data_IF_046470414741
#
_entry.id   IF_046470414741
#
_cell.length_a   1.000
_cell.length_b   1.000
_cell.length_c   1.000
_cell.angle_alpha   90.00
_cell.angle_beta   90.00
_cell.angle_gamma   90.00
#
_symmetry.space_group_name_H-M   'P 1'
#
loop_
_entity.id
_entity.type
_entity.pdbx_description
1 polymer ?
#
# COMPACT_ATOMS: atom_id res chain seq x y z
N UNK A 1 21.72 -14.60 -38.04
CA UNK A 1 21.04 -14.23 -36.28
C UNK A 1 20.43 -15.79 -36.49
N UNK A 2 20.33 -16.22 -35.78
CA UNK A 2 19.42 -17.63 -35.28
C UNK A 2 18.39 -17.15 -34.69
N UNK A 3 17.17 -17.25 -35.05
CA UNK A 3 15.57 -16.91 -34.24
C UNK A 3 15.62 -17.95 -33.04
N UNK A 4 15.69 -19.01 -33.91
CA UNK A 4 15.58 -20.08 -32.29
C UNK A 4 16.24 -20.02 -31.68
N UNK A 5 17.67 -19.50 -31.15
CA UNK A 5 18.25 -19.80 -30.34
C UNK A 5 18.17 -18.47 -29.57
N UNK A 6 17.36 -17.05 -29.64
CA UNK A 6 17.33 -16.16 -29.08
C UNK A 6 16.12 -16.45 -28.73
N UNK A 7 14.96 -17.31 -29.13
CA UNK A 7 13.69 -17.49 -28.64
C UNK A 7 14.46 -18.41 -27.05
N UNK A 8 14.98 -19.03 -27.32
CA UNK A 8 15.09 -19.81 -26.03
C UNK A 8 15.90 -19.04 -24.75
N UNK A 9 17.09 -18.21 -25.41
CA UNK A 9 17.46 -17.58 -24.64
C UNK A 9 16.27 -16.67 -23.50
N UNK A 10 15.66 -15.57 -24.50
CA UNK A 10 14.77 -14.93 -24.16
C UNK A 10 13.56 -16.01 -23.24
N UNK A 11 13.05 -17.15 -23.56
CA UNK A 11 12.06 -17.71 -22.81
C UNK A 11 13.10 -18.53 -21.54
N UNK A 12 14.13 -18.60 -21.21
CA UNK A 12 14.99 -18.91 -19.97
C UNK A 12 14.83 -17.71 -19.03
N UNK A 13 15.39 -16.45 -19.85
CA UNK A 13 15.46 -14.78 -18.88
C UNK A 13 13.93 -14.52 -18.37
N UNK A 14 13.14 -15.31 -19.20
CA UNK A 14 11.56 -15.06 -18.74
C UNK A 14 10.98 -15.93 -17.85
N UNK A 15 11.45 -17.60 -17.76
CA UNK A 15 11.54 -17.95 -16.60
C UNK A 15 12.28 -17.68 -15.29
N UNK A 16 13.71 -17.03 -15.38
CA UNK A 16 14.86 -16.80 -14.60
C UNK A 16 14.08 -15.66 -14.30
N UNK A 17 12.69 -14.31 -14.62
CA UNK A 17 12.76 -12.92 -13.89
C UNK A 17 11.72 -13.51 -13.21
N UNK A 18 10.66 -14.43 -13.37
CA UNK A 18 9.38 -15.30 -13.22
C UNK A 18 9.91 -16.17 -11.47
N UNK A 19 10.83 -16.54 -11.56
CA UNK A 19 11.32 -17.06 -10.67
C UNK A 19 11.78 -16.47 -9.22
N UNK A 20 12.68 -14.99 -9.75
CA UNK A 20 13.11 -14.24 -9.18
C UNK A 20 11.76 -12.82 -8.17
N UNK A 21 11.29 -13.01 -9.15
CA UNK A 21 9.71 -12.25 -8.19
C UNK A 21 9.35 -12.66 -7.15
N UNK A 22 9.47 -12.71 -5.91
CA UNK A 22 8.72 -13.00 -4.69
C UNK A 22 7.02 -12.50 -4.81
N UNK A 23 6.25 -13.69 -4.97
CA UNK A 23 5.16 -13.09 -5.17
C UNK A 23 4.46 -12.59 -3.66
N UNK A 24 3.60 -11.10 -4.29
CA UNK A 24 3.35 -10.70 -2.59
C UNK A 24 1.95 -11.16 -2.64
N UNK A 25 1.53 -12.24 -2.23
CA UNK A 25 -0.04 -12.76 -1.85
C UNK A 25 -0.39 -11.72 -0.78
N UNK A 26 -2.07 -11.15 -0.82
CA UNK A 26 -2.46 -10.43 0.36
C UNK A 26 -3.04 -11.85 1.08
N UNK A 27 -2.62 -11.82 2.52
CA UNK A 27 -3.28 -12.25 3.50
C UNK A 27 -4.67 -11.76 4.16
N UNK A 28 -5.33 -13.31 3.98
CA UNK A 28 -6.72 -12.27 4.84
C UNK A 28 -7.08 -13.38 6.53
N UNK A 29 -7.04 -11.85 7.19
CA UNK A 29 -7.50 -12.27 8.87
C UNK A 29 -8.69 -11.85 9.31
N UNK A 30 -9.82 -12.90 9.58
CA UNK A 30 -10.67 -12.62 10.38
C UNK A 30 -10.76 -12.46 11.87
N UNK A 31 -11.29 -11.26 11.90
CA UNK A 31 -11.97 -11.46 14.24
C UNK A 31 -13.25 -11.37 13.84
N UNK A 32 -14.40 -11.13 15.43
CA UNK A 32 -15.33 -11.15 15.54
C UNK A 32 -15.23 -9.73 16.58
N UNK A 33 -15.99 -9.15 16.91
CA UNK A 33 -16.38 -8.23 18.09
C UNK A 33 -16.14 -8.57 19.06
N UNK A 34 -16.48 -10.08 19.21
CA UNK A 34 -16.74 -10.90 20.78
C UNK A 34 -15.30 -12.37 20.77
N UNK A 35 -13.99 -11.08 20.90
CA UNK A 35 -12.77 -12.36 20.88
C UNK A 35 -12.22 -12.65 22.13
N UNK A 36 -11.80 -13.61 22.36
CA UNK A 36 -10.97 -14.00 23.63
C UNK A 36 -9.60 -13.57 23.38
N UNK A 37 -8.97 -12.87 24.40
CA UNK A 37 -7.79 -12.94 24.52
C UNK A 37 -6.54 -13.60 23.50
N UNK A 38 -6.58 -14.57 23.96
CA UNK A 38 -5.80 -15.98 23.21
C UNK A 38 -6.04 -16.23 21.77
N UNK A 39 -7.14 -15.72 21.14
CA UNK A 39 -7.35 -16.19 19.95
C UNK A 39 -6.83 -14.32 19.26
N UNK A 40 -7.15 -13.16 20.07
CA UNK A 40 -6.58 -11.88 19.57
C UNK A 40 -4.66 -12.18 19.59
N UNK A 41 -4.34 -12.75 20.68
CA UNK A 41 -2.84 -12.97 20.53
C UNK A 41 -2.41 -13.69 19.64
N UNK A 42 -3.05 -14.72 19.10
CA UNK A 42 -2.53 -15.80 17.75
C UNK A 42 -2.76 -15.26 16.95
N UNK A 43 -3.73 -14.29 16.76
CA UNK A 43 -4.03 -13.62 15.27
C UNK A 43 -3.13 -12.61 14.85
N UNK A 44 -2.62 -12.05 16.18
CA UNK A 44 -1.30 -10.96 15.80
C UNK A 44 -0.54 -11.60 15.87
N UNK A 45 -0.01 -12.33 16.28
CA UNK A 45 1.47 -13.63 15.99
C UNK A 45 1.60 -14.11 14.06
N UNK A 46 0.43 -14.80 13.83
CA UNK A 46 0.18 -14.61 12.34
C UNK A 46 0.31 -13.41 11.35
N UNK A 47 -0.49 -12.52 12.00
CA UNK A 47 0.08 -11.19 11.03
C UNK A 47 1.31 -10.90 11.11
N UNK A 48 2.43 -11.04 12.09
CA UNK A 48 3.77 -10.68 12.20
C UNK A 48 4.50 -11.54 11.29
N UNK A 49 4.22 -12.49 11.30
CA UNK A 49 4.76 -13.62 10.41
C UNK A 49 4.74 -13.42 8.96
N UNK A 50 3.35 -13.14 9.18
CA UNK A 50 2.68 -12.61 7.52
C UNK A 50 3.54 -11.90 6.97
N UNK A 51 3.83 -10.57 7.75
CA UNK A 51 4.23 -9.08 7.16
C UNK A 51 5.89 -9.33 7.71
N UNK A 52 6.66 -10.32 8.18
CA UNK A 52 7.94 -10.90 7.76
C UNK A 52 7.84 -11.46 6.55
N UNK A 53 7.01 -12.54 6.32
CA UNK A 53 7.00 -12.83 4.70
C UNK A 53 6.99 -11.97 3.64
N UNK A 54 7.02 -10.79 3.99
CA UNK A 54 6.51 -9.69 2.81
C UNK A 54 5.06 -9.66 2.54
N UNK A 55 3.94 -10.50 2.85
CA UNK A 55 3.01 -10.39 2.00
C UNK A 55 2.17 -9.10 3.11
N UNK A 56 0.60 -8.64 2.38
CA UNK A 56 0.07 -7.39 2.78
C UNK A 56 -0.59 -8.20 3.27
N UNK A 57 -1.50 -7.88 4.40
CA UNK A 57 -2.18 -8.27 5.45
C UNK A 57 -3.66 -7.56 5.48
N UNK A 58 -5.17 -8.28 5.07
CA UNK A 58 -5.91 -7.47 4.71
C UNK A 58 -6.84 -8.20 6.62
N UNK A 59 -6.59 -7.13 7.34
CA UNK A 59 -7.88 -7.56 8.78
C UNK A 59 -9.15 -7.35 8.35
N UNK A 60 -10.01 -8.11 8.69
CA UNK A 60 -11.28 -8.30 8.24
C UNK A 60 -12.07 -8.22 9.93
N UNK A 61 -12.93 -7.64 10.25
CA UNK A 61 -14.13 -7.68 11.23
C UNK A 61 -15.33 -7.92 10.57
N UNK A 62 -15.69 -8.83 10.80
CA UNK A 62 -17.18 -9.04 10.56
C UNK A 62 -18.15 -9.00 11.98
N UNK A 63 -18.66 -7.78 12.07
CA UNK A 63 -20.11 -7.66 12.59
C UNK A 63 -21.29 -8.14 12.35
N UNK A 64 -21.87 -9.16 13.43
CA UNK A 64 -22.98 -9.97 13.44
C UNK A 64 -24.33 -9.17 14.00
N UNK A 65 -25.18 -9.07 12.88
CA UNK A 65 -26.34 -8.32 12.95
C UNK A 65 -26.56 -7.21 14.43
N UNK A 66 -26.71 -7.22 15.12
CA UNK A 66 -27.20 -6.39 16.13
C UNK A 66 -25.78 -5.55 16.40
N UNK A 67 -24.96 -6.21 16.22
CA UNK A 67 -23.27 -5.68 16.56
C UNK A 67 -22.95 -4.42 15.26
N UNK A 68 -23.66 -4.17 14.25
CA UNK A 68 -23.27 -2.89 13.44
C UNK A 68 -23.61 -2.02 13.88
N UNK A 69 -24.63 -1.96 14.70
CA UNK A 69 -25.00 -0.48 15.51
C UNK A 69 -23.48 -0.31 16.76
N UNK A 70 -22.56 -1.10 16.78
CA UNK A 70 -21.10 -0.42 17.84
C UNK A 70 -19.77 -0.59 16.81
N UNK A 71 -19.71 0.08 15.53
CA UNK A 71 -18.56 0.12 15.17
C UNK A 71 -17.23 0.40 16.07
N UNK A 72 -17.18 0.99 17.13
CA UNK A 72 -16.47 1.52 17.88
C UNK A 72 -15.79 0.60 18.41
N UNK A 73 -16.80 -0.62 19.00
CA UNK A 73 -15.93 -2.09 19.60
C UNK A 73 -14.79 -2.62 18.61
N UNK A 74 -15.43 -2.51 16.85
CA UNK A 74 -14.43 -2.88 16.20
C UNK A 74 -13.03 -1.82 16.10
N UNK A 75 -13.18 -0.54 15.85
CA UNK A 75 -12.39 0.17 16.24
C UNK A 75 -11.19 0.19 17.51
N UNK A 76 -11.40 0.14 18.29
CA UNK A 76 -11.02 -0.40 19.45
C UNK A 76 -9.66 -1.79 19.19
N UNK A 77 -10.56 -2.89 18.56
CA UNK A 77 -9.95 -3.62 18.38
C UNK A 77 -8.35 -3.71 16.76
N UNK A 78 -9.48 -3.50 16.00
CA UNK A 78 -7.95 -2.44 15.22
C UNK A 78 -7.23 -1.53 15.37
N UNK A 79 -7.47 -0.87 16.52
CA UNK A 79 -6.49 0.29 17.20
C UNK A 79 -5.63 -0.41 18.23
N UNK A 80 -6.05 -1.67 18.84
CA UNK A 80 -5.04 -2.47 19.51
C UNK A 80 -3.92 -3.27 18.46
N UNK A 81 -4.64 -3.64 17.81
CA UNK A 81 -3.97 -4.38 16.52
C UNK A 81 -2.79 -4.03 15.66
N UNK A 82 -2.64 -2.22 15.58
CA UNK A 82 -1.77 -1.79 15.19
C UNK A 82 -0.74 -1.28 16.08
N UNK A 83 -1.37 -1.27 17.41
CA UNK A 83 -0.32 -1.05 18.60
C UNK A 83 0.57 -2.30 19.00
N UNK A 84 -0.11 -3.51 18.78
CA UNK A 84 1.01 -4.74 18.81
C UNK A 84 1.85 -5.07 17.77
N UNK A 85 1.51 -4.52 16.89
CA UNK A 85 2.05 -4.61 15.63
C UNK A 85 3.27 -3.91 15.11
N UNK A 86 2.90 -2.27 16.04
CA UNK A 86 3.92 -1.76 15.90
C UNK A 86 4.72 -0.92 14.91
N UNK A 87 6.26 -1.03 14.67
CA UNK A 87 6.47 -0.58 13.38
C UNK A 87 6.85 -1.29 12.38
N UNK A 88 6.60 -2.68 12.34
CA UNK A 88 6.55 -3.72 11.36
C UNK A 88 5.68 -3.46 10.39
N UNK A 89 4.62 -2.77 10.79
CA UNK A 89 3.31 -2.68 10.09
C UNK A 89 2.99 -1.24 9.36
N UNK A 90 2.95 -0.96 8.04
CA UNK A 90 2.47 0.11 7.66
C UNK A 90 0.86 0.13 7.37
N UNK A 91 0.23 1.18 7.92
CA UNK A 91 -1.29 1.00 7.60
C UNK A 91 -1.62 1.63 6.05
N UNK A 92 -1.93 0.48 4.93
CA UNK A 92 -2.36 1.21 3.52
C UNK A 92 -3.91 2.10 3.53
N UNK A 93 -4.42 0.79 4.07
CA UNK A 93 -5.98 1.45 4.15
C UNK A 93 -6.50 1.43 5.55
N UNK A 94 -6.70 2.64 6.14
CA UNK A 94 -7.15 2.50 7.71
C UNK A 94 -8.28 1.83 8.14
N UNK A 95 -9.19 1.40 8.50
CA UNK A 95 -10.47 0.98 9.33
C UNK A 95 -11.81 1.52 8.24
N UNK A 96 -12.37 0.58 7.36
CA UNK A 96 -13.02 0.97 6.56
C UNK A 96 -14.41 0.59 6.90
N UNK A 97 -15.54 0.94 6.83
CA UNK A 97 -16.70 0.30 7.34
C UNK A 97 -17.29 -0.12 5.42
N UNK A 98 -17.41 -1.81 5.14
CA UNK A 98 -17.55 -2.23 3.95
C UNK A 98 -18.78 -2.80 4.37
N UNK A 99 -19.85 -1.87 4.57
CA UNK A 99 -21.50 -3.10 5.23
C UNK A 99 -21.40 -3.20 6.43
N UNK A 100 -21.53 -5.08 6.75
CA UNK A 100 -21.39 -5.59 7.49
C UNK A 100 -19.91 -5.91 7.88
N UNK A 101 -18.50 -5.88 7.11
CA UNK A 101 -17.35 -6.09 7.79
C UNK A 101 -16.71 -4.33 8.08
N UNK A 102 -16.13 -4.86 8.53
CA UNK A 102 -14.47 -3.41 9.06
C UNK A 102 -13.37 -4.14 8.45
N UNK A 103 -12.89 -3.48 7.91
CA UNK A 103 -11.59 -4.07 6.94
C UNK A 103 -10.37 -2.95 6.58
N UNK A 104 -9.56 -3.11 7.76
CA UNK A 104 -8.00 -2.25 7.18
C UNK A 104 -7.16 -3.30 6.71
N UNK A 105 -5.99 -2.81 5.83
CA UNK A 105 -4.98 -3.05 5.07
C UNK A 105 -3.85 -2.17 5.06
N UNK A 106 -2.74 -3.71 6.20
CA UNK A 106 -1.81 -3.16 6.51
C UNK A 106 -0.52 -3.62 5.49
N UNK A 107 0.54 -3.03 5.04
CA UNK A 107 1.76 -3.50 4.43
C UNK A 107 2.74 -3.75 5.31
N UNK A 108 3.69 -4.37 5.00
CA UNK A 108 4.76 -4.59 5.70
C UNK A 108 5.83 -3.46 5.42
N UNK A 109 6.51 -2.85 6.63
CA UNK A 109 7.41 -1.65 6.59
C UNK A 109 8.77 -2.57 5.38
N UNK A 110 9.50 -2.48 4.71
CA UNK A 110 10.31 -3.12 3.80
C UNK A 110 11.89 -2.43 4.13
N UNK A 111 11.69 -1.75 5.14
CA UNK A 111 13.34 -0.95 5.96
C UNK A 111 13.79 -2.09 6.81
N UNK A 112 12.57 -2.93 7.33
CA UNK A 112 13.07 -4.14 7.62
C UNK A 112 13.61 -5.52 7.16
N UNK A 113 12.51 -5.34 6.38
CA UNK A 113 12.62 -6.95 5.31
C UNK A 113 13.94 -6.96 4.34
N UNK A 114 14.66 -5.58 4.15
CA UNK A 114 15.57 -5.47 3.13
C UNK A 114 16.94 -6.20 3.83
N UNK A 115 17.01 -7.33 4.05
CA UNK A 115 18.19 -8.26 4.84
C UNK A 115 18.35 -9.69 4.16
N UNK A 116 17.52 -10.36 2.94
CA UNK A 116 17.83 -11.36 2.49
C UNK A 116 19.65 -10.70 1.97
N UNK A 117 20.24 -12.25 2.57
CA UNK A 117 22.19 -12.15 2.56
C UNK A 117 22.63 -11.99 1.22
N UNK A 118 22.78 -10.92 0.44
CA UNK A 118 24.07 -10.59 -0.49
C UNK A 118 25.48 -10.64 0.12
N UNK A 119 26.67 -11.71 -0.10
CA UNK A 119 28.14 -11.39 0.31
C UNK A 119 28.39 -9.84 -0.52
N UNK A 120 29.13 -9.39 0.73
CA UNK A 120 29.59 -7.99 -0.20
C UNK A 120 31.20 -7.90 -0.24
N UNK A 121 32.13 -8.48 -0.99
CA UNK A 121 33.09 -8.10 -1.45
C UNK A 121 32.84 -6.59 -0.98
N UNK A 122 34.45 -6.53 -0.58
CA UNK A 122 34.51 -4.73 0.04
C UNK A 122 35.73 -3.68 -0.81
N UNK A 123 35.37 -2.28 -0.54
CA UNK A 123 36.11 -1.05 -1.19
C UNK A 123 36.02 -1.03 -2.98
N UNK A 124 36.03 0.25 -3.23
CA UNK A 124 36.90 1.06 -2.36
C UNK A 124 36.16 2.87 -3.54
N UNK A 125 36.30 3.62 -2.57
CA UNK A 125 36.50 5.42 -3.04
C UNK A 125 37.51 5.05 -4.00
N UNK A 126 37.06 5.75 -5.47
CA UNK A 126 37.79 7.68 -5.03
C UNK A 126 37.00 8.34 -5.62
N UNK A 127 37.00 9.85 -5.01
CA UNK A 127 36.84 11.18 -5.96
C UNK A 127 37.01 11.02 -7.51
N UNK A 128 36.51 11.46 -7.99
CA UNK A 128 37.02 12.74 -9.36
C UNK A 128 36.68 13.89 -9.05
N UNK A 129 36.97 14.95 -9.63
CA UNK A 129 36.83 16.34 -9.21
C UNK A 129 36.55 17.08 -11.03
N UNK A 130 35.50 17.89 -10.33
CA UNK A 130 35.29 18.60 -12.14
C UNK A 130 36.28 19.07 -12.55
N UNK A 131 35.80 19.45 -14.27
CA UNK A 131 35.42 20.74 -14.68
C UNK A 131 34.16 21.30 -14.92
N UNK A 132 33.36 22.21 -14.88
CA UNK A 132 32.73 23.50 -15.76
C UNK A 132 33.66 23.59 -16.42
N UNK A 133 32.98 24.55 -17.57
CA UNK A 133 32.13 25.54 -17.45
C UNK A 133 31.27 25.71 -19.04
N UNK A 134 30.11 26.96 -18.65
CA UNK A 134 30.00 28.06 -19.91
C UNK A 134 29.08 27.61 -20.85
N UNK A 135 28.00 27.92 -21.47
CA UNK A 135 27.16 29.09 -21.63
C UNK A 135 25.73 29.09 -22.45
N UNK A 136 24.71 29.72 -22.28
CA UNK A 136 24.01 30.77 -21.41
C UNK A 136 22.49 31.26 -21.77
N UNK A 137 21.92 31.57 -21.47
CA UNK A 137 20.62 32.79 -22.08
C UNK A 137 19.51 31.58 -22.36
N UNK A 138 17.87 32.45 -22.37
CA UNK A 138 17.50 33.55 -21.66
C UNK A 138 16.04 33.56 -21.42
N UNK A 139 15.27 34.88 -20.23
CA UNK A 139 14.15 34.76 -20.53
C UNK A 139 13.24 34.62 -19.34
N UNK A 140 12.85 35.67 -18.53
CA UNK A 140 11.96 35.53 -17.57
C UNK A 140 10.53 36.02 -18.18
N UNK A 141 9.62 36.13 -17.34
CA UNK A 141 8.40 36.49 -17.43
C UNK A 141 7.28 36.50 -18.18
N UNK A 142 6.04 35.55 -17.78
CA UNK A 142 4.61 36.49 -18.02
C UNK A 142 3.92 35.60 -17.54
N UNK A 143 3.32 35.18 -16.30
CA UNK A 143 2.06 35.99 -16.43
C UNK A 143 0.88 35.24 -16.99
N UNK A 144 0.13 34.20 -16.56
CA UNK A 144 -1.58 34.35 -16.19
C UNK A 144 -1.57 33.24 -15.43
N UNK A 145 -2.81 34.18 -14.51
CA UNK A 145 -3.59 33.75 -13.35
C UNK A 145 -4.84 34.41 -13.62
N UNK A 146 -6.00 33.17 -13.55
CA UNK A 146 -6.80 34.04 -13.09
C UNK A 146 -7.96 32.79 -12.60
N UNK A 147 -9.17 32.64 -11.57
CA UNK A 147 -9.41 31.77 -11.13
C UNK A 147 -11.26 31.38 -11.32
N UNK A 148 -11.27 30.57 -10.00
CA UNK A 148 -12.77 31.41 -9.24
C UNK A 148 -14.00 30.97 -9.76
N UNK A 149 -14.45 29.50 -9.80
CA UNK A 149 -16.12 29.18 -9.06
C UNK A 149 -16.53 30.46 -8.21
N UNK A 150 -17.86 31.14 -8.64
CA UNK A 150 -18.71 30.89 -7.40
C UNK A 150 -20.47 31.63 -8.61
N UNK A 151 -21.56 31.21 -7.71
CA UNK A 151 -22.95 31.61 -8.04
C UNK A 151 -23.55 32.28 -8.82
N UNK A 152 -24.69 32.31 -8.90
CA UNK A 152 -26.08 31.59 -7.99
C UNK A 152 -27.58 31.84 -8.94
N UNK A 153 -28.50 31.72 -8.77
CA UNK A 153 -29.55 31.72 -8.94
C UNK A 153 -30.13 30.54 -10.34
N UNK A 154 -31.06 30.42 -10.25
CA UNK A 154 -32.76 30.28 -9.50
C UNK A 154 -33.92 30.74 -10.75
N UNK A 155 -34.69 29.90 -10.14
CA UNK A 155 -36.29 30.78 -10.88
C UNK A 155 -36.57 30.06 -12.33
N UNK A 156 -37.50 28.88 -12.06
CA UNK A 156 -38.62 29.04 -12.83
C UNK A 156 -39.26 29.72 -14.81
N UNK A 157 -39.72 29.05 -15.17
CA UNK A 157 -41.54 28.36 -14.88
C UNK A 157 -41.46 27.45 -15.83
N UNK A 158 -42.87 26.86 -15.85
CA UNK A 158 -43.96 25.89 -16.57
C UNK A 158 -43.78 26.67 -17.67
N UNK A 159 -43.70 25.72 -18.81
CA UNK A 159 -45.25 24.95 -19.31
C UNK A 159 -45.56 23.77 -20.27
N UNK A 160 -46.16 23.16 -20.05
CA UNK A 160 -47.45 22.23 -21.18
C UNK A 160 -47.99 22.91 -22.13
N UNK A 161 -48.09 23.12 -23.27
CA UNK A 161 -49.01 22.93 -24.43
C UNK A 161 -49.17 22.36 -25.42
N UNK A 162 -49.66 21.32 -25.97
CA UNK A 162 -50.05 20.95 -27.42
C UNK A 162 -49.91 19.44 -27.71
#
# INVERSE_FOLDING_TARGET
>A
MDYGKFRYEEAQRLKESRKKTVQITMKEVKFKPKIAKGDFDTKVRHMLEFLDEGHKVKVTLQFRGREMAHPELGSKILDAVIEQLGPIAKVDTSARLEGRNMTMVLSPDKKAAKRPASPKPAATKPTSVNPTPIKQDISITTTETEPQNAKDENIQDSQEAI
#
